data_IF_888120840195
#
_entry.id   IF_888120840195
#
_cell.length_a   1.000
_cell.length_b   1.000
_cell.length_c   1.000
_cell.angle_alpha   90.00
_cell.angle_beta   90.00
_cell.angle_gamma   90.00
#
_symmetry.space_group_name_H-M   'P 1'
#
loop_
_entity.id
_entity.type
_entity.pdbx_description
1 polymer ?
#
# COMPACT_ATOMS: atom_id res chain seq x y z
N UNK A 1 -80.55 -9.86 -69.31
CA UNK A 1 -79.36 -8.24 -68.50
C UNK A 1 -79.67 -8.60 -66.67
N UNK A 2 -78.60 -8.70 -66.15
CA UNK A 2 -78.63 -8.11 -64.67
C UNK A 2 -79.25 -8.87 -63.75
N UNK A 3 -78.97 -9.75 -62.77
CA UNK A 3 -77.62 -9.75 -62.03
C UNK A 3 -78.05 -9.26 -60.53
N UNK A 4 -78.11 -9.53 -59.39
CA UNK A 4 -77.72 -8.57 -58.34
C UNK A 4 -78.78 -9.20 -56.97
N UNK A 5 -78.79 -9.95 -56.50
CA UNK A 5 -77.74 -10.28 -55.33
C UNK A 5 -78.27 -9.10 -53.56
N UNK A 6 -78.51 -10.22 -52.99
CA UNK A 6 -79.07 -9.57 -51.42
C UNK A 6 -77.86 -9.65 -50.83
N UNK A 7 -77.73 -8.38 -49.91
CA UNK A 7 -76.65 -8.22 -48.70
C UNK A 7 -77.32 -8.58 -47.32
N UNK A 8 -76.91 -9.52 -46.77
CA UNK A 8 -77.16 -9.39 -45.59
C UNK A 8 -75.79 -9.52 -44.76
N UNK A 9 -75.18 -8.65 -43.74
CA UNK A 9 -74.07 -7.87 -43.04
C UNK A 9 -73.90 -9.01 -41.81
N UNK A 10 -72.47 -9.74 -42.31
CA UNK A 10 -71.30 -10.39 -41.50
C UNK A 10 -70.51 -9.24 -40.44
N UNK A 11 -70.73 -9.84 -39.40
CA UNK A 11 -70.11 -9.00 -38.39
C UNK A 11 -69.03 -9.78 -37.57
N UNK A 12 -67.95 -9.38 -38.24
CA UNK A 12 -66.77 -10.38 -37.95
C UNK A 12 -65.94 -9.79 -36.42
N UNK A 13 -66.11 -10.53 -35.87
CA UNK A 13 -65.29 -10.40 -34.42
C UNK A 13 -63.92 -10.78 -34.45
N UNK A 14 -63.20 -9.92 -34.15
CA UNK A 14 -61.35 -10.02 -34.48
C UNK A 14 -60.80 -9.78 -33.08
N UNK A 15 -60.48 -11.19 -32.78
CA UNK A 15 -60.00 -12.17 -31.22
C UNK A 15 -58.89 -11.01 -30.99
N UNK A 16 -58.36 -10.07 -30.32
CA UNK A 16 -57.19 -9.97 -30.12
C UNK A 16 -56.23 -10.76 -28.78
N UNK A 17 -54.91 -11.61 -29.51
CA UNK A 17 -54.71 -12.44 -28.51
C UNK A 17 -53.44 -11.78 -28.17
N UNK A 18 -53.63 -10.66 -27.33
CA UNK A 18 -51.87 -10.03 -26.91
C UNK A 18 -51.24 -11.29 -26.71
N UNK A 19 -50.21 -11.60 -27.36
CA UNK A 19 -49.04 -12.61 -26.88
C UNK A 19 -48.71 -11.72 -25.60
N UNK A 20 -48.72 -12.75 -24.41
CA UNK A 20 -48.01 -12.62 -23.48
C UNK A 20 -46.53 -12.52 -23.76
N UNK A 21 -45.81 -11.56 -24.12
CA UNK A 21 -44.51 -11.67 -24.18
C UNK A 21 -44.51 -11.85 -22.80
N UNK A 22 -43.23 -13.06 -22.53
CA UNK A 22 -42.96 -13.17 -21.23
C UNK A 22 -41.77 -12.34 -20.84
N UNK A 23 -41.83 -11.53 -19.64
CA UNK A 23 -40.44 -10.46 -19.19
C UNK A 23 -39.18 -11.09 -19.47
N UNK A 24 -38.45 -11.10 -20.17
CA UNK A 24 -37.52 -11.11 -20.35
C UNK A 24 -36.60 -10.96 -19.50
N UNK A 25 -35.87 -11.26 -18.22
CA UNK A 25 -34.77 -9.90 -17.35
C UNK A 25 -33.47 -9.73 -17.76
N UNK A 26 -32.87 -8.78 -17.25
CA UNK A 26 -31.31 -8.89 -17.50
C UNK A 26 -30.65 -10.08 -16.57
N UNK A 27 -29.89 -11.14 -16.62
CA UNK A 27 -29.50 -12.18 -16.04
C UNK A 27 -27.92 -11.65 -16.26
N UNK A 28 -27.43 -11.45 -14.66
CA UNK A 28 -26.07 -11.15 -14.51
C UNK A 28 -25.44 -12.53 -13.95
N UNK A 29 -24.10 -12.40 -14.08
CA UNK A 29 -23.26 -14.22 -14.10
C UNK A 29 -21.91 -13.18 -13.08
N UNK A 30 -21.85 -14.45 -12.29
CA UNK A 30 -20.30 -14.36 -11.68
C UNK A 30 -19.91 -15.69 -10.98
N UNK A 31 -18.80 -15.81 -11.17
CA UNK A 31 -17.63 -16.81 -11.46
C UNK A 31 -17.13 -16.61 -9.87
N UNK A 32 -17.63 -17.86 -8.98
CA UNK A 32 -16.59 -17.28 -7.25
C UNK A 32 -15.50 -18.11 -7.57
N UNK A 33 -15.36 -19.26 -8.61
CA UNK A 33 -14.39 -20.26 -7.78
C UNK A 33 -13.19 -19.65 -7.58
N UNK A 34 -12.13 -18.67 -7.46
CA UNK A 34 -11.39 -18.35 -6.54
C UNK A 34 -11.63 -17.70 -5.49
N UNK A 35 -12.84 -17.09 -5.41
CA UNK A 35 -13.10 -16.37 -3.83
C UNK A 35 -13.62 -17.73 -2.88
N UNK A 36 -14.11 -18.63 -3.20
CA UNK A 36 -13.87 -20.54 -2.76
C UNK A 36 -12.83 -20.63 -2.51
N UNK A 37 -11.87 -20.72 -3.71
CA UNK A 37 -10.66 -21.47 -3.38
C UNK A 37 -10.02 -20.72 -2.67
N UNK A 38 -10.04 -19.48 -2.10
CA UNK A 38 -8.89 -18.63 -0.87
C UNK A 38 -9.98 -18.62 0.21
N UNK A 39 -11.06 -19.17 0.43
CA UNK A 39 -12.10 -19.02 1.69
C UNK A 39 -12.66 -17.60 1.83
N UNK A 40 -12.77 -16.93 1.03
CA UNK A 40 -13.41 -15.61 1.03
C UNK A 40 -14.90 -15.48 1.07
N UNK A 41 -15.68 -16.73 0.14
CA UNK A 41 -16.89 -16.87 0.27
C UNK A 41 -17.21 -18.20 0.35
N UNK A 42 -17.61 -18.94 1.23
CA UNK A 42 -18.64 -20.28 1.97
C UNK A 42 -19.82 -20.02 1.42
N UNK A 43 -20.16 -21.07 -0.10
CA UNK A 43 -21.42 -21.31 -0.70
C UNK A 43 -22.55 -21.75 0.68
N UNK A 44 -21.82 -21.98 1.77
CA UNK A 44 -23.01 -22.66 2.74
C UNK A 44 -23.27 -21.61 3.78
N UNK A 45 -22.63 -20.60 3.66
CA UNK A 45 -22.84 -19.47 4.86
C UNK A 45 -22.70 -18.08 4.53
N UNK A 46 -22.46 -18.16 3.51
CA UNK A 46 -22.31 -16.47 2.98
C UNK A 46 -23.53 -16.11 2.07
N UNK A 47 -23.59 -14.53 1.98
CA UNK A 47 -24.72 -14.28 0.91
C UNK A 47 -23.98 -14.15 0.16
N UNK A 48 -24.91 -14.33 -1.48
CA UNK A 48 -23.66 -13.42 -2.84
C UNK A 48 -25.17 -12.83 -3.43
N UNK A 49 -24.54 -10.98 -3.34
CA UNK A 49 -25.55 -10.62 -4.37
C UNK A 49 -25.03 -9.53 -5.27
N UNK A 50 -26.12 -9.34 -6.17
CA UNK A 50 -26.06 -8.30 -7.04
C UNK A 50 -26.39 -7.01 -6.84
N UNK A 51 -25.93 -5.97 -7.18
CA UNK A 51 -26.26 -4.34 -6.37
C UNK A 51 -25.92 -3.75 -7.52
N UNK A 52 -27.27 -2.39 -8.09
CA UNK A 52 -27.40 -1.65 -8.91
C UNK A 52 -28.61 -0.69 -8.66
N UNK A 53 -28.21 0.24 -9.69
CA UNK A 53 -29.64 1.37 -9.57
C UNK A 53 -31.74 0.52 -9.78
N UNK A 54 -31.50 -0.84 -10.03
CA UNK A 54 -32.24 -1.89 -10.45
C UNK A 54 -32.92 -2.18 -8.88
N UNK A 55 -31.83 -2.15 -8.11
CA UNK A 55 -32.54 -2.78 -6.46
C UNK A 55 -32.40 -1.33 -5.32
N UNK A 56 -32.24 -0.31 -6.20
CA UNK A 56 -31.52 0.54 -4.68
C UNK A 56 -30.31 0.61 -4.43
N UNK A 57 -29.79 -0.66 -4.75
CA UNK A 57 -28.33 -0.68 -3.99
C UNK A 57 -28.61 -1.56 -2.75
N UNK A 58 -29.34 -1.69 -2.92
CA UNK A 58 -29.82 -3.15 -1.09
C UNK A 58 -29.84 -4.57 -1.83
N UNK A 59 -29.76 -5.10 -2.94
CA UNK A 59 -29.09 -6.25 -3.42
C UNK A 59 -30.55 -7.33 -3.92
N UNK A 60 -29.59 -8.10 -4.87
CA UNK A 60 -30.47 -9.14 -5.21
C UNK A 60 -29.62 -10.39 -4.76
N UNK A 61 -30.20 -11.55 -4.46
CA UNK A 61 -29.33 -12.59 -4.31
C UNK A 61 -29.07 -13.52 -5.69
N UNK A 62 -27.90 -14.02 -5.73
CA UNK A 62 -27.78 -14.91 -6.65
C UNK A 62 -28.09 -15.90 -6.18
N UNK A 63 -28.06 -17.01 -7.06
CA UNK A 63 -28.56 -18.75 -6.91
C UNK A 63 -27.35 -19.21 -8.32
N UNK A 64 -26.97 -20.35 -7.53
CA UNK A 64 -25.65 -20.91 -8.25
C UNK A 64 -26.31 -21.89 -9.90
N UNK A 65 -25.85 -21.73 -10.80
CA UNK A 65 -26.02 -21.83 -11.97
C UNK A 65 -26.06 -24.02 -12.35
N UNK A 66 -27.20 -24.06 -12.51
CA UNK A 66 -27.80 -25.71 -12.82
C UNK A 66 -26.86 -25.99 -13.44
N UNK A 67 -25.49 -27.25 -12.75
CA UNK A 67 -24.63 -27.83 -12.80
C UNK A 67 -22.96 -26.97 -12.91
N UNK A 68 -23.07 -26.15 -12.23
CA UNK A 68 -21.92 -25.18 -12.06
C UNK A 68 -21.69 -25.32 -10.21
N UNK A 69 -20.49 -25.15 -9.65
CA UNK A 69 -19.92 -25.56 -8.91
C UNK A 69 -19.52 -24.08 -8.33
N UNK A 70 -19.54 -23.16 -9.06
CA UNK A 70 -18.46 -22.01 -9.02
C UNK A 70 -20.21 -20.41 -9.62
N UNK A 71 -20.34 -20.70 -10.79
CA UNK A 71 -20.68 -19.65 -10.81
C UNK A 71 -22.51 -19.99 -10.82
N UNK A 72 -22.67 -18.79 -10.14
CA UNK A 72 -24.05 -17.49 -9.65
C UNK A 72 -24.72 -16.56 -10.57
N UNK A 73 -25.82 -16.65 -10.87
CA UNK A 73 -26.82 -15.84 -11.39
C UNK A 73 -27.71 -15.40 -10.68
N UNK A 74 -28.38 -14.51 -11.54
CA UNK A 74 -29.73 -13.76 -10.97
C UNK A 74 -30.06 -13.02 -12.43
N UNK A 75 -31.93 -13.24 -12.33
CA UNK A 75 -32.32 -12.57 -13.60
C UNK A 75 -33.07 -11.55 -12.33
N UNK A 76 -32.99 -10.54 -13.26
CA UNK A 76 -33.22 -9.00 -12.58
C UNK A 76 -34.32 -8.14 -14.00
N UNK A 77 -35.41 -7.86 -13.67
CA UNK A 77 -36.05 -7.09 -14.21
C UNK A 77 -35.62 -5.57 -14.15
N UNK A 78 -35.58 -5.19 -15.44
CA UNK A 78 -35.07 -3.73 -15.35
C UNK A 78 -35.66 -2.94 -16.35
N UNK A 79 -35.90 -1.67 -16.15
CA UNK A 79 -37.19 -0.86 -17.19
C UNK A 79 -36.19 0.29 -16.85
N UNK A 80 -36.22 0.73 -18.23
CA UNK A 80 -35.21 1.63 -18.95
C UNK A 80 -35.11 2.02 -20.05
N UNK A 81 -34.46 2.79 -20.81
CA UNK A 81 -34.26 3.20 -22.33
C UNK A 81 -33.51 2.16 -22.94
N UNK A 82 -33.52 2.07 -23.97
CA UNK A 82 -32.68 1.11 -24.83
C UNK A 82 -31.57 1.76 -24.82
N UNK A 83 -30.05 1.55 -24.73
CA UNK A 83 -29.02 2.00 -24.61
C UNK A 83 -28.77 2.38 -23.56
N UNK A 84 -29.78 2.74 -22.23
CA UNK A 84 -29.03 3.40 -20.80
C UNK A 84 -27.70 2.45 -20.46
N UNK A 85 -26.55 3.20 -20.23
CA UNK A 85 -25.68 2.07 -19.49
C UNK A 85 -26.26 2.25 -17.79
N UNK A 86 -25.68 1.35 -17.66
CA UNK A 86 -25.93 0.51 -15.80
C UNK A 86 -24.94 0.23 -15.47
N UNK A 87 -24.98 1.14 -13.97
CA UNK A 87 -23.31 0.30 -12.93
C UNK A 87 -24.27 -1.29 -11.98
N UNK A 88 -23.20 -1.39 -11.55
CA UNK A 88 -23.36 -2.97 -11.12
C UNK A 88 -21.90 -3.48 -10.08
N UNK A 89 -22.31 -3.51 -9.39
CA UNK A 89 -21.26 -4.71 -8.31
C UNK A 89 -21.97 -6.05 -7.95
N UNK A 90 -20.90 -6.77 -7.66
CA UNK A 90 -21.43 -8.03 -6.41
C UNK A 90 -21.04 -8.15 -5.35
N UNK A 91 -20.91 -8.35 -4.10
CA UNK A 91 -21.32 -7.95 -3.18
C UNK A 91 -21.48 -9.43 -2.55
N UNK A 92 -20.39 -9.71 -1.75
CA UNK A 92 -20.89 -10.74 -0.32
C UNK A 92 -21.05 -10.19 0.83
N UNK A 93 -21.98 -11.15 1.62
CA UNK A 93 -22.50 -10.48 2.91
C UNK A 93 -21.90 -11.88 3.61
N UNK A 94 -20.63 -11.63 4.62
CA UNK A 94 -20.43 -12.64 5.38
C UNK A 94 -20.57 -12.53 7.01
N UNK A 95 -21.24 -13.26 7.90
CA UNK A 95 -21.15 -12.63 9.38
C UNK A 95 -19.67 -13.06 9.89
N UNK A 96 -18.53 -13.31 9.45
CA UNK A 96 -17.57 -13.96 9.44
C UNK A 96 -16.16 -13.10 9.02
N UNK A 97 -16.37 -13.28 7.29
CA UNK A 97 -15.54 -12.14 7.06
C UNK A 97 -16.25 -10.48 6.98
N UNK A 98 -17.42 -10.22 7.28
CA UNK A 98 -17.50 -8.81 7.39
C UNK A 98 -18.38 -8.63 5.87
N UNK A 99 -19.04 -7.58 5.56
CA UNK A 99 -19.13 -7.46 4.19
C UNK A 99 -18.34 -6.79 3.36
N UNK A 100 -18.28 -7.23 2.19
CA UNK A 100 -17.48 -7.68 1.07
C UNK A 100 -17.71 -7.29 -0.83
N UNK A 101 -17.71 -5.53 -0.53
CA UNK A 101 -17.51 -5.13 -2.22
C UNK A 101 -17.08 -5.87 -3.11
N UNK A 102 -16.98 -5.76 -4.55
CA UNK A 102 -15.81 -5.89 -5.65
C UNK A 102 -15.41 -4.21 -5.35
N UNK A 103 -13.74 -4.61 -5.36
CA UNK A 103 -12.62 -3.61 -5.65
C UNK A 103 -13.30 -2.78 -6.95
N UNK A 104 -12.46 -1.98 -7.40
CA UNK A 104 -12.24 -0.99 -8.64
C UNK A 104 -12.75 -2.23 -10.29
N UNK A 105 -13.28 -2.07 -10.32
CA UNK A 105 -13.37 -3.60 -11.23
C UNK A 105 -14.06 -2.84 -12.69
N UNK A 106 -14.40 -1.94 -12.57
CA UNK A 106 -15.19 -1.44 -14.14
C UNK A 106 -14.84 0.34 -14.39
N UNK A 107 -15.14 0.45 -15.29
CA UNK A 107 -15.56 2.23 -15.76
C UNK A 107 -16.60 3.34 -14.97
N UNK A 108 -17.36 2.11 -14.22
CA UNK A 108 -18.64 3.31 -13.46
C UNK A 108 -18.32 4.01 -12.75
N UNK A 109 -19.59 4.92 -11.89
CA UNK A 109 -18.70 5.59 -10.86
C UNK A 109 -18.71 4.62 -9.89
N UNK A 110 -17.03 4.91 -8.69
CA UNK A 110 -16.65 3.73 -7.66
C UNK A 110 -15.84 2.94 -8.26
N UNK A 111 -15.64 2.73 -9.82
CA UNK A 111 -14.86 1.79 -10.11
C UNK A 111 -16.14 0.79 -9.89
N UNK A 112 -17.35 1.00 -10.40
CA UNK A 112 -18.62 -0.13 -11.09
C UNK A 112 -17.95 -0.81 -12.21
N UNK A 113 -18.86 -2.45 -11.98
CA UNK A 113 -19.25 -2.32 -13.61
C UNK A 113 -20.20 -1.90 -14.40
N UNK A 114 -19.99 -1.68 -16.03
CA UNK A 114 -20.85 -1.19 -16.50
C UNK A 114 -21.71 -1.69 -17.55
N UNK A 115 -22.92 -2.02 -17.61
CA UNK A 115 -23.54 -2.31 -19.42
C UNK A 115 -24.32 -1.37 -19.61
N UNK A 116 -24.90 -2.01 -21.27
CA UNK A 116 -25.70 -0.86 -21.82
C UNK A 116 -26.71 -2.10 -21.92
N UNK A 117 -27.99 -1.50 -21.08
CA UNK A 117 -29.56 -2.17 -21.50
C UNK A 117 -29.73 -2.38 -22.46
N UNK A 118 -30.50 -3.30 -23.01
CA UNK A 118 -31.12 -4.03 -24.01
C UNK A 118 -32.59 -4.11 -24.10
N UNK A 119 -33.49 -3.80 -24.49
CA UNK A 119 -34.73 -4.11 -24.23
C UNK A 119 -35.64 -5.54 -24.67
N UNK A 120 -36.17 -6.36 -23.84
CA UNK A 120 -36.13 -7.64 -24.32
C UNK A 120 -35.68 -8.55 -24.41
N UNK A 121 -34.76 -8.13 -22.80
CA UNK A 121 -33.94 -9.47 -22.30
C UNK A 121 -32.41 -9.52 -22.59
N UNK A 122 -31.81 -9.63 -22.22
CA UNK A 122 -30.14 -9.79 -22.04
C UNK A 122 -29.74 -10.65 -20.68
N UNK A 123 -28.47 -12.07 -21.61
CA UNK A 123 -27.36 -11.93 -20.31
C UNK A 123 -25.97 -11.68 -20.93
N UNK A 124 -25.66 -10.97 -20.00
CA UNK A 124 -24.40 -10.12 -19.37
C UNK A 124 -23.25 -11.32 -19.43
N UNK A 125 -22.22 -11.03 -19.91
CA UNK A 125 -20.80 -12.06 -19.52
C UNK A 125 -20.91 -12.30 -18.13
N UNK A 126 -20.67 -13.74 -18.23
CA UNK A 126 -20.11 -14.00 -16.98
C UNK A 126 -18.73 -13.53 -16.80
N UNK A 127 -18.51 -12.86 -15.47
CA UNK A 127 -17.41 -12.44 -15.25
C UNK A 127 -16.73 -13.02 -13.58
N UNK A 128 -15.32 -12.90 -13.33
CA UNK A 128 -15.13 -13.42 -11.88
C UNK A 128 -15.16 -12.18 -10.60
N UNK A 129 -15.23 -12.38 -9.90
CA UNK A 129 -15.80 -11.57 -8.83
C UNK A 129 -13.89 -10.75 -8.91
N UNK A 130 -14.27 -9.40 -8.48
CA UNK A 130 -12.91 -8.56 -8.67
C UNK A 130 -11.97 -8.42 -10.19
N UNK A 131 -12.93 -9.29 -10.82
CA UNK A 131 -11.97 -9.65 -12.36
C UNK A 131 -10.91 -10.51 -12.02
N UNK A 132 -10.96 -11.16 -10.81
CA UNK A 132 -9.62 -12.27 -10.63
C UNK A 132 -10.27 -13.67 -11.45
N UNK A 133 -9.55 -13.52 -12.59
CA UNK A 133 -9.75 -15.14 -13.37
C UNK A 133 -8.68 -16.14 -13.01
N UNK A 134 -7.95 -14.99 -12.43
CA UNK A 134 -6.52 -16.69 -11.88
C UNK A 134 -6.68 -17.44 -10.36
N UNK A 135 -7.33 -18.40 -10.88
CA UNK A 135 -7.38 -19.02 -9.37
C UNK A 135 -5.38 -19.74 -8.65
N UNK A 136 -5.78 -18.84 -7.31
CA UNK A 136 -4.31 -19.37 -7.00
C UNK A 136 -4.35 -20.81 -6.83
N UNK A 137 -5.42 -21.65 -7.04
CA UNK A 137 -5.73 -23.07 -6.21
C UNK A 137 -4.32 -24.50 -6.50
N UNK A 138 -2.84 -23.39 -5.99
CA UNK A 138 -2.04 -24.38 -5.49
C UNK A 138 -1.38 -23.68 -4.52
N UNK A 139 -2.18 -22.57 -4.42
CA UNK A 139 -1.51 -20.96 -4.05
C UNK A 139 -0.04 -20.53 -4.59
N UNK A 140 0.17 -19.21 -4.11
CA UNK A 140 1.71 -18.38 -4.71
C UNK A 140 2.39 -18.95 -3.43
N UNK A 141 3.76 -19.73 -4.31
CA UNK A 141 4.71 -19.77 -3.11
C UNK A 141 5.57 -18.41 -3.15
N UNK A 142 5.83 -18.36 -1.99
CA UNK A 142 6.51 -17.12 -1.71
C UNK A 142 7.90 -17.92 -0.38
N UNK A 143 8.75 -17.24 -0.59
CA UNK A 143 10.32 -17.77 0.19
C UNK A 143 10.16 -16.05 1.65
N UNK A 144 10.22 -16.44 2.07
CA UNK A 144 10.52 -15.27 3.21
C UNK A 144 12.36 -15.15 3.53
N UNK A 145 13.25 -13.77 3.46
CA UNK A 145 14.57 -14.17 4.01
C UNK A 145 14.86 -12.75 4.82
N UNK A 146 15.65 -13.64 6.32
CA UNK A 146 15.84 -12.19 7.02
C UNK A 146 17.21 -12.67 7.07
N UNK A 147 17.95 -11.62 7.43
CA UNK A 147 19.54 -11.29 7.80
C UNK A 147 19.77 -10.91 9.40
N UNK A 148 20.05 -12.09 10.34
CA UNK A 148 20.78 -11.86 11.45
C UNK A 148 21.77 -11.35 12.16
N UNK A 149 22.47 -10.97 10.75
CA UNK A 149 23.88 -11.08 11.14
C UNK A 149 24.29 -10.40 12.63
N UNK A 150 23.64 -8.94 12.80
CA UNK A 150 23.72 -8.56 13.79
C UNK A 150 23.62 -8.98 15.67
N UNK A 151 22.52 -10.24 15.43
CA UNK A 151 22.07 -10.92 16.53
C UNK A 151 22.82 -11.54 16.47
N UNK A 152 23.26 -12.68 15.55
CA UNK A 152 24.82 -13.26 15.52
C UNK A 152 25.99 -12.59 15.89
N UNK A 153 26.59 -11.73 15.77
CA UNK A 153 27.64 -10.96 16.07
C UNK A 153 27.72 -10.71 17.19
N UNK A 154 26.34 -10.27 18.03
CA UNK A 154 26.67 -9.81 19.54
C UNK A 154 26.09 -10.58 20.08
N UNK A 155 25.60 -12.00 20.24
CA UNK A 155 25.59 -13.33 20.48
C UNK A 155 24.38 -13.43 21.14
N UNK A 156 23.80 -12.40 20.69
CA UNK A 156 21.96 -12.63 20.95
C UNK A 156 20.99 -13.85 20.36
N UNK A 157 21.41 -14.03 19.32
CA UNK A 157 20.75 -15.55 18.57
C UNK A 157 21.90 -16.51 18.57
N UNK A 158 21.11 -17.62 18.72
CA UNK A 158 22.43 -18.76 18.49
C UNK A 158 21.48 -20.13 17.92
N UNK A 159 21.95 -20.42 16.77
CA UNK A 159 20.91 -20.97 15.36
C UNK A 159 20.73 -22.63 15.87
N UNK A 160 21.57 -23.05 16.60
CA UNK A 160 21.60 -24.47 17.10
C UNK A 160 20.71 -23.99 18.65
N UNK A 161 20.31 -23.32 19.33
CA UNK A 161 19.34 -23.74 20.36
C UNK A 161 18.24 -22.21 20.13
N UNK A 162 17.78 -21.57 19.22
CA UNK A 162 17.36 -20.38 18.85
C UNK A 162 16.46 -21.34 17.78
N UNK A 163 15.11 -20.36 18.06
CA UNK A 163 14.45 -20.28 16.36
C UNK A 163 13.76 -19.37 16.30
N UNK A 164 13.67 -19.20 14.66
CA UNK A 164 13.19 -17.72 13.92
C UNK A 164 12.25 -18.64 13.11
N UNK A 165 10.96 -17.39 13.17
CA UNK A 165 9.76 -17.51 12.68
C UNK A 165 9.65 -16.53 11.39
N UNK A 166 8.58 -16.77 10.04
CA UNK A 166 8.07 -15.49 9.54
C UNK A 166 6.27 -15.99 10.15
N UNK A 167 5.74 -14.55 10.67
CA UNK A 167 4.40 -14.77 10.76
C UNK A 167 3.78 -13.08 10.11
N UNK A 168 2.69 -13.45 9.30
CA UNK A 168 1.69 -12.50 8.99
C UNK A 168 0.48 -13.15 8.66
N UNK A 169 -0.66 -12.11 7.97
CA UNK A 169 -1.50 -12.43 7.82
C UNK A 169 -1.90 -13.35 6.83
N UNK A 170 -0.57 -14.35 5.79
CA UNK A 170 -0.74 -15.53 5.42
C UNK A 170 -1.39 -16.54 6.36
N UNK A 171 -0.67 -16.20 7.48
CA UNK A 171 -0.86 -17.24 8.13
C UNK A 171 -1.95 -16.99 9.79
N UNK A 172 -2.75 -16.37 9.55
CA UNK A 172 -2.95 -15.14 10.88
C UNK A 172 -2.45 -14.72 12.04
N UNK A 173 -0.80 -14.82 11.68
CA UNK A 173 -0.26 -14.06 12.76
C UNK A 173 0.27 -15.33 13.60
N UNK A 174 0.17 -15.93 13.35
CA UNK A 174 0.37 -17.80 13.87
C UNK A 174 1.79 -18.26 14.06
N UNK A 175 1.99 -18.98 15.27
CA UNK A 175 3.60 -19.36 15.33
C UNK A 175 3.69 -20.44 14.20
N UNK A 176 4.91 -21.47 13.84
CA UNK A 176 5.08 -22.81 13.54
C UNK A 176 5.76 -22.64 11.88
N UNK A 177 5.96 -21.19 11.70
CA UNK A 177 6.56 -21.11 9.72
C UNK A 177 7.98 -20.75 10.57
N UNK A 178 8.76 -21.63 10.14
CA UNK A 178 10.11 -21.38 10.52
C UNK A 178 11.25 -21.46 9.98
N UNK A 179 12.03 -20.41 9.83
CA UNK A 179 13.14 -19.61 8.79
C UNK A 179 14.58 -20.97 8.94
N UNK A 180 15.29 -21.50 8.38
CA UNK A 180 16.93 -22.17 8.42
C UNK A 180 17.68 -20.94 7.66
N UNK A 181 18.65 -21.42 8.27
CA UNK A 181 19.98 -20.63 7.67
C UNK A 181 20.43 -21.00 6.23
N UNK A 182 20.20 -20.57 5.36
CA UNK A 182 20.40 -20.52 3.65
C UNK A 182 21.84 -21.74 3.46
N UNK A 183 22.51 -21.75 4.31
CA UNK A 183 23.74 -22.68 4.11
C UNK A 183 24.33 -22.52 5.58
N UNK A 184 25.06 -23.45 5.63
CA UNK A 184 25.95 -23.48 7.35
C UNK A 184 26.74 -22.23 7.16
N UNK A 185 26.48 -21.69 8.42
CA UNK A 185 27.55 -20.34 8.92
C UNK A 185 26.33 -19.56 7.54
N UNK A 186 25.80 -19.56 7.49
CA UNK A 186 24.78 -18.13 6.77
C UNK A 186 24.71 -17.59 7.82
N UNK A 187 24.15 -15.90 7.69
CA UNK A 187 23.66 -15.24 8.53
C UNK A 187 22.24 -14.70 7.92
N UNK A 188 21.83 -15.41 6.73
CA UNK A 188 20.48 -15.42 6.09
C UNK A 188 20.18 -16.56 6.12
N UNK A 189 18.78 -16.35 6.68
CA UNK A 189 17.82 -17.51 7.39
C UNK A 189 16.52 -17.31 6.34
N UNK A 190 15.87 -18.48 5.15
CA UNK A 190 14.96 -18.09 4.65
C UNK A 190 13.64 -19.53 5.33
N UNK A 191 13.11 -19.21 4.41
CA UNK A 191 11.66 -20.41 4.62
C UNK A 191 10.58 -20.21 3.08
N UNK A 192 10.24 -21.26 2.57
CA UNK A 192 9.47 -21.09 1.30
C UNK A 192 7.83 -21.34 2.58
N UNK A 193 6.63 -21.11 1.65
CA UNK A 193 5.63 -21.29 2.62
C UNK A 193 4.63 -20.97 1.07
N UNK A 194 3.44 -21.62 0.89
CA UNK A 194 2.41 -21.36 -0.15
C UNK A 194 1.07 -20.63 0.37
N UNK A 195 0.88 -19.38 0.07
CA UNK A 195 -0.19 -18.47 0.41
C UNK A 195 -1.15 -18.72 -0.76
N UNK A 196 -2.15 -19.32 0.28
CA UNK A 196 -3.28 -19.60 -0.46
C UNK A 196 -4.48 -19.12 -0.09
N UNK A 197 -4.54 -17.92 1.39
CA UNK A 197 -5.41 -17.53 1.96
C UNK A 197 -5.54 -15.80 1.47
N UNK A 198 -5.00 -15.52 0.84
CA UNK A 198 -5.02 -14.02 0.11
C UNK A 198 -5.36 -13.81 -1.25
N UNK A 199 -5.62 -13.35 -1.87
CA UNK A 199 -5.87 -12.87 -3.40
C UNK A 199 -4.49 -12.13 -3.80
N UNK A 200 -3.62 -12.80 -5.45
CA UNK A 200 -3.38 -12.27 -5.95
C UNK A 200 -3.48 -10.89 -5.67
N UNK A 201 -2.69 -9.97 -5.66
CA UNK A 201 -2.63 -8.40 -5.98
C UNK A 201 -2.75 -7.95 -4.30
N UNK A 202 -2.97 -8.46 -3.28
CA UNK A 202 -3.08 -7.77 -2.86
C UNK A 202 -2.02 -7.65 -1.71
N UNK A 203 -1.73 -6.71 -0.57
CA UNK A 203 -0.61 -6.34 0.01
C UNK A 203 -0.50 -7.72 1.48
N UNK A 204 0.18 -8.04 1.46
CA UNK A 204 0.24 -9.03 3.12
C UNK A 204 1.41 -8.53 3.66
N UNK A 205 0.56 -8.08 5.27
CA UNK A 205 1.78 -7.57 6.33
C UNK A 205 2.38 -9.15 6.96
N UNK A 206 3.10 -8.87 7.37
CA UNK A 206 3.99 -9.83 8.09
C UNK A 206 5.41 -9.09 9.03
N UNK A 207 5.81 -10.11 10.06
CA UNK A 207 7.04 -9.85 10.88
C UNK A 207 8.23 -10.96 11.07
N UNK A 208 9.53 -10.92 11.22
CA UNK A 208 9.96 -12.09 11.64
C UNK A 208 9.72 -11.53 13.49
N UNK A 209 9.81 -13.04 14.22
CA UNK A 209 10.00 -13.12 15.60
C UNK A 209 11.55 -14.50 15.96
N UNK A 210 12.28 -13.87 16.76
CA UNK A 210 12.92 -15.06 16.79
C UNK A 210 12.73 -15.27 18.81
N UNK A 211 12.51 -16.08 18.84
CA UNK A 211 12.27 -16.95 20.40
C UNK A 211 11.26 -16.20 21.18
N UNK A 212 10.10 -15.73 20.37
CA UNK A 212 9.43 -15.04 20.56
C UNK A 212 9.22 -13.46 20.78
N UNK A 213 10.15 -13.11 20.45
CA UNK A 213 11.13 -11.38 20.12
C UNK A 213 10.01 -11.60 19.00
N UNK A 214 9.62 -10.56 19.08
CA UNK A 214 9.11 -9.56 17.64
C UNK A 214 9.97 -8.44 16.73
N UNK A 215 10.25 -8.38 16.03
CA UNK A 215 11.21 -6.99 14.91
C UNK A 215 10.21 -6.23 15.52
N UNK A 216 11.10 -5.06 15.48
CA UNK A 216 10.76 -3.84 15.75
C UNK A 216 10.18 -3.24 15.26
N UNK A 217 9.32 -1.81 14.99
CA UNK A 217 9.09 -1.21 13.64
C UNK A 217 7.49 -1.65 13.28
N UNK A 218 7.29 -1.04 12.02
CA UNK A 218 5.99 -1.22 11.75
C UNK A 218 6.14 -2.82 11.28
N UNK A 219 4.57 -3.57 10.86
CA UNK A 219 4.81 -4.41 9.79
C UNK A 219 4.72 -4.25 8.18
N UNK A 220 6.10 -5.15 8.23
CA UNK A 220 6.43 -5.88 6.61
C UNK A 220 5.62 -5.69 5.31
N UNK A 221 5.47 -5.52 4.55
CA UNK A 221 4.49 -5.52 3.26
C UNK A 221 5.00 -5.91 2.33
N UNK A 222 4.14 -6.58 1.56
CA UNK A 222 4.64 -7.06 0.34
C UNK A 222 3.36 -7.11 -1.05
N UNK A 223 3.30 -7.36 -1.84
CA UNK A 223 2.46 -7.38 -3.01
C UNK A 223 2.24 -9.14 -3.30
N UNK A 224 1.40 -9.70 -2.87
CA UNK A 224 1.54 -10.86 -3.33
C UNK A 224 1.23 -11.13 -5.02
N UNK A 225 2.05 -11.69 -5.68
CA UNK A 225 2.12 -11.76 -7.32
C UNK A 225 0.75 -12.31 -7.79
N UNK A 226 0.25 -11.96 -9.01
CA UNK A 226 -0.62 -12.63 -9.83
C UNK A 226 -0.31 -13.97 -10.55
N UNK A 227 1.22 -14.49 -10.25
CA UNK A 227 1.77 -15.81 -11.09
C UNK A 227 3.02 -16.16 -10.44
N UNK A 228 3.61 -17.43 -10.25
CA UNK A 228 4.87 -17.72 -10.37
C UNK A 228 5.11 -17.36 -8.23
N UNK A 229 6.58 -18.06 -8.27
CA UNK A 229 6.91 -17.97 -7.22
C UNK A 229 7.65 -16.50 -6.75
N UNK A 230 7.41 -16.04 -5.47
CA UNK A 230 8.04 -14.58 -5.27
C UNK A 230 9.26 -15.06 -3.87
N UNK A 231 10.63 -14.92 -4.57
CA UNK A 231 11.54 -14.39 -3.57
C UNK A 231 11.20 -13.09 -2.45
N UNK A 232 11.27 -13.36 -1.57
CA UNK A 232 11.09 -11.32 -0.66
C UNK A 232 13.00 -11.63 -0.24
N UNK A 233 13.47 -10.07 -1.20
CA UNK A 233 14.87 -9.89 -0.42
C UNK A 233 14.99 -9.74 0.97
N UNK A 234 16.24 -10.63 1.15
CA UNK A 234 16.91 -10.22 2.21
C UNK A 234 16.80 -8.64 3.07
N UNK A 235 16.29 -8.82 4.14
CA UNK A 235 15.95 -7.07 5.07
C UNK A 235 16.78 -8.13 6.61
N UNK A 236 17.43 -7.15 6.80
CA UNK A 236 18.14 -7.29 8.60
C UNK A 236 17.02 -7.32 9.17
N UNK A 237 17.26 -8.15 10.54
CA UNK A 237 16.03 -8.48 11.50
C UNK A 237 15.73 -6.99 12.15
N UNK A 238 14.63 -6.82 12.23
CA UNK A 238 14.45 -5.21 13.06
C UNK A 238 14.77 -4.11 12.17
N UNK A 239 15.46 -4.30 10.87
CA UNK A 239 15.52 -3.66 10.00
C UNK A 239 17.04 -2.40 10.56
N UNK A 240 18.20 -3.81 11.28
CA UNK A 240 19.09 -3.25 11.91
C UNK A 240 20.56 -4.28 11.28
N UNK A 241 20.91 -3.30 9.73
CA UNK A 241 22.08 -3.78 9.70
C UNK A 241 23.53 -3.24 10.33
N UNK A 242 24.70 -3.76 9.93
CA UNK A 242 26.05 -3.43 10.44
C UNK A 242 26.11 -2.16 10.24
N UNK A 243 25.68 -1.02 9.57
CA UNK A 243 25.80 0.31 9.63
C UNK A 243 24.06 1.21 9.55
N UNK A 244 23.11 0.50 10.90
CA UNK A 244 22.20 1.05 11.43
C UNK A 244 21.72 2.04 12.49
N UNK A 245 23.29 1.82 13.29
CA UNK A 245 23.95 2.56 14.38
C UNK A 245 25.15 3.82 13.74
N UNK A 246 25.21 5.06 14.79
CA UNK A 246 26.19 5.61 14.42
C UNK A 246 27.34 5.31 14.80
N UNK A 247 28.51 5.09 13.86
CA UNK A 247 30.09 5.22 14.63
C UNK A 247 30.60 5.70 15.21
N UNK A 248 30.14 7.37 15.37
CA UNK A 248 30.51 8.32 16.17
C UNK A 248 29.47 9.68 16.37
N UNK A 249 29.75 10.27 17.59
CA UNK A 249 28.60 11.23 17.86
C UNK A 249 28.33 12.39 16.91
N UNK A 250 27.11 12.58 16.06
CA UNK A 250 26.54 13.17 14.90
C UNK A 250 25.88 14.40 15.88
N UNK A 251 25.71 15.29 15.46
CA UNK A 251 25.06 16.37 15.85
C UNK A 251 24.11 16.71 14.05
N UNK A 252 22.70 16.56 14.54
CA UNK A 252 21.78 16.43 13.91
C UNK A 252 21.28 17.96 14.18
N UNK A 253 20.37 18.42 12.81
CA UNK A 253 19.20 19.56 12.44
C UNK A 253 18.12 18.75 11.59
N UNK A 254 16.88 19.07 12.51
CA UNK A 254 15.74 18.68 12.08
C UNK A 254 15.05 19.78 11.66
N UNK A 255 14.18 19.38 10.74
CA UNK A 255 13.30 21.07 9.77
C UNK A 255 12.45 20.83 9.79
N UNK A 256 11.05 21.31 9.62
CA UNK A 256 10.22 21.71 9.51
C UNK A 256 9.05 23.00 8.67
N UNK A 257 8.93 22.82 7.82
CA UNK A 257 8.29 23.55 6.81
C UNK A 257 6.84 24.51 7.58
N UNK A 258 6.50 25.32 8.14
CA UNK A 258 5.39 25.52 8.90
C UNK A 258 4.24 26.91 8.01
N UNK A 259 4.38 26.53 6.46
CA UNK A 259 3.65 27.46 5.69
C UNK A 259 2.39 26.76 5.05
N UNK A 260 1.45 27.62 5.65
CA UNK A 260 0.21 26.98 5.22
C UNK A 260 0.04 25.64 6.44
N UNK A 261 0.71 25.17 7.24
CA UNK A 261 0.42 24.10 8.32
C UNK A 261 -1.20 24.05 8.56
N UNK A 262 -1.60 23.14 8.58
CA UNK A 262 -2.83 22.78 9.31
C UNK A 262 -3.03 21.73 9.96
N UNK A 263 -3.48 21.86 11.22
CA UNK A 263 -3.84 20.76 12.27
C UNK A 263 -4.51 19.26 11.53
N UNK A 264 -5.02 18.51 12.41
CA UNK A 264 -5.90 17.26 11.56
C UNK A 264 -7.09 17.93 11.60
N UNK A 265 -7.63 19.04 12.49
CA UNK A 265 -9.10 19.43 12.26
C UNK A 265 -8.99 21.12 11.54
N UNK A 266 -7.83 20.72 11.06
CA UNK A 266 -8.43 22.37 9.40
C UNK A 266 -7.18 23.56 9.99
N UNK A 267 -7.31 23.96 11.46
CA UNK A 267 -7.11 25.14 12.56
C UNK A 267 -5.77 25.32 11.80
N UNK A 268 -5.34 26.39 11.21
CA UNK A 268 -4.37 27.11 10.50
C UNK A 268 -3.81 27.19 11.49
N UNK A 269 -2.21 27.41 11.45
CA UNK A 269 -1.05 27.44 12.27
C UNK A 269 -0.40 29.18 12.43
N UNK A 270 -0.52 29.95 13.59
CA UNK A 270 -0.32 31.06 13.81
C UNK A 270 0.82 31.32 14.14
N UNK A 271 1.79 32.02 13.49
CA UNK A 271 3.26 32.23 13.50
C UNK A 271 3.23 33.27 14.90
N UNK A 272 2.56 34.08 15.15
CA UNK A 272 2.83 35.16 16.20
C UNK A 272 2.76 34.27 17.81
N UNK A 273 1.76 33.28 17.90
CA UNK A 273 1.26 32.54 19.28
C UNK A 273 1.45 31.15 19.61
N UNK A 274 1.94 30.26 18.33
CA UNK A 274 1.78 29.07 18.00
C UNK A 274 2.88 28.47 18.31
N UNK A 275 3.38 27.44 18.69
CA UNK A 275 4.80 26.90 19.36
C UNK A 275 5.15 25.60 18.47
N UNK A 276 6.08 24.89 18.00
CA UNK A 276 6.29 24.30 16.95
C UNK A 276 7.15 22.88 18.17
N UNK A 277 6.62 21.85 18.62
CA UNK A 277 7.53 20.75 19.02
C UNK A 277 7.90 19.59 18.13
N UNK A 278 8.39 18.50 18.33
CA UNK A 278 9.02 17.18 18.12
C UNK A 278 8.81 16.41 19.23
N UNK A 279 8.15 15.34 18.99
CA UNK A 279 8.15 13.94 19.54
C UNK A 279 8.42 12.77 19.25
N UNK A 280 9.38 11.58 19.53
CA UNK A 280 9.76 10.85 18.70
C UNK A 280 10.43 9.91 19.38
N UNK A 281 11.39 8.88 18.49
CA UNK A 281 12.24 8.66 18.96
C UNK A 281 13.55 9.08 18.14
N UNK A 282 14.34 9.35 18.78
CA UNK A 282 15.56 10.15 17.85
C UNK A 282 16.87 10.68 18.80
N UNK A 283 17.67 10.59 18.62
CA UNK A 283 18.96 11.45 19.50
C UNK A 283 19.07 11.14 20.64
N UNK A 284 18.98 9.68 21.23
CA UNK A 284 18.41 9.05 22.68
C UNK A 284 17.09 9.49 23.00
N UNK A 285 16.34 10.40 22.51
CA UNK A 285 14.81 10.64 22.72
C UNK A 285 13.98 9.77 22.47
N UNK A 286 13.04 9.62 23.44
CA UNK A 286 11.94 8.51 23.78
C UNK A 286 10.67 9.44 23.41
N UNK A 287 9.35 9.00 22.63
CA UNK A 287 8.03 9.81 22.90
C UNK A 287 7.62 10.37 24.02
N UNK A 288 7.61 11.52 24.32
CA UNK A 288 6.85 11.95 25.83
C UNK A 288 5.09 11.90 25.42
N UNK A 289 4.72 12.46 26.65
CA UNK A 289 3.39 12.14 26.49
C UNK A 289 2.65 13.59 26.33
N UNK A 290 1.45 13.13 25.00
CA UNK A 290 1.07 14.55 24.95
C UNK A 290 -0.39 14.93 25.95
N UNK A 291 -0.61 16.34 25.71
CA UNK A 291 -0.15 17.67 24.85
C UNK A 291 1.54 17.67 26.01
N UNK A 292 1.91 17.42 26.74
CA UNK A 292 2.65 17.63 28.12
C UNK A 292 4.61 18.41 26.86
N UNK A 293 4.77 18.45 26.15
CA UNK A 293 6.02 18.83 25.74
C UNK A 293 7.13 19.03 26.56
N UNK A 294 8.42 18.63 26.54
CA UNK A 294 9.11 19.17 27.45
C UNK A 294 9.78 20.59 26.87
N UNK A 295 10.34 21.60 27.03
CA UNK A 295 10.61 23.02 26.54
C UNK A 295 12.29 22.19 25.71
N UNK A 296 12.98 21.76 25.75
CA UNK A 296 14.07 21.37 24.90
C UNK A 296 13.96 20.69 23.87
N UNK A 297 12.34 20.63 23.16
CA UNK A 297 11.91 19.75 22.27
C UNK A 297 11.22 20.80 21.06
N UNK A 298 11.31 22.09 21.98
CA UNK A 298 10.82 23.42 20.74
C UNK A 298 11.56 23.44 19.87
N UNK A 299 11.08 23.38 18.47
CA UNK A 299 11.90 24.24 17.18
C UNK A 299 11.81 25.27 16.89
N UNK A 300 12.28 26.09 16.64
CA UNK A 300 12.50 27.78 16.49
C UNK A 300 13.19 27.98 15.08
N UNK A 301 12.25 29.21 14.70
CA UNK A 301 12.36 29.70 13.54
C UNK A 301 13.02 31.55 13.72
N UNK A 302 14.44 31.39 14.63
CA UNK A 302 14.69 32.58 15.29
C UNK A 302 16.33 33.14 14.46
N UNK A 303 16.77 32.20 13.33
CA UNK A 303 18.00 32.43 12.64
C UNK A 303 19.38 32.06 13.40
N UNK A 304 19.25 31.45 14.31
CA UNK A 304 20.67 31.16 14.81
C UNK A 304 21.32 29.92 14.90
N UNK A 305 22.58 29.72 15.16
CA UNK A 305 23.36 28.36 15.19
C UNK A 305 22.88 27.62 15.98
N UNK A 306 22.18 28.12 17.28
CA UNK A 306 21.96 27.01 18.57
C UNK A 306 20.74 26.16 18.24
N UNK A 307 19.57 26.77 17.27
CA UNK A 307 18.54 26.07 16.56
C UNK A 307 19.14 25.30 15.69
N UNK A 308 19.92 25.28 14.92
CA UNK A 308 20.26 25.20 13.78
C UNK A 308 19.35 25.89 12.81
N UNK A 309 18.92 26.84 12.62
CA UNK A 309 18.22 27.91 11.41
C UNK A 309 18.87 29.20 11.33
N UNK A 310 18.79 28.95 9.63
CA UNK A 310 19.56 29.94 8.92
C UNK A 310 19.15 31.11 8.95
N UNK A 311 17.55 31.40 8.83
CA UNK A 311 16.95 32.36 8.36
C UNK A 311 15.82 32.80 9.15
N UNK A 312 15.59 33.59 10.51
CA UNK A 312 14.80 34.20 11.00
C UNK A 312 13.64 34.59 10.40
N UNK A 313 12.50 34.16 11.18
CA UNK A 313 10.85 34.41 10.56
C UNK A 313 10.61 34.18 8.84
N UNK A 314 11.56 33.03 8.15
CA UNK A 314 10.67 32.35 7.15
C UNK A 314 10.11 31.19 7.11
N UNK A 315 9.52 31.10 8.10
CA UNK A 315 8.67 29.76 8.34
C UNK A 315 9.08 28.52 8.45
N UNK A 316 10.85 28.44 8.32
CA UNK A 316 11.28 26.67 8.51
C UNK A 316 11.68 27.52 9.93
N UNK A 317 11.22 25.96 10.55
CA UNK A 317 11.38 25.29 12.05
C UNK A 317 12.61 24.63 12.34
N UNK A 318 13.39 25.06 13.15
CA UNK A 318 14.32 23.95 13.38
C UNK A 318 14.84 23.86 14.56
N UNK A 319 14.98 22.47 15.05
CA UNK A 319 15.89 21.93 16.37
C UNK A 319 17.11 20.83 15.61
N UNK A 320 18.24 21.60 16.39
CA UNK A 320 19.44 20.79 16.46
C UNK A 320 20.02 20.58 17.97
N UNK A 321 20.18 18.89 17.52
CA UNK A 321 20.41 17.88 18.39
C UNK A 321 21.34 16.71 18.53
N UNK A 322 21.94 16.15 19.21
CA UNK A 322 23.13 15.14 19.97
C UNK A 322 22.71 14.15 19.30
N UNK A 323 23.11 13.43 19.00
CA UNK A 323 22.97 11.90 18.29
C UNK A 323 24.19 11.10 18.78
N UNK A 324 24.22 10.06 19.38
CA UNK A 324 25.24 9.83 20.12
C UNK A 324 25.84 8.47 19.55
N UNK A 325 26.85 8.18 19.09
CA UNK A 325 27.45 7.07 19.15
C UNK A 325 27.22 5.73 19.47
N UNK A 326 26.47 4.35 18.94
CA UNK A 326 26.12 3.15 18.94
C UNK A 326 24.32 3.44 18.68
N UNK A 327 23.56 4.89 18.96
CA UNK A 327 22.26 5.06 18.63
C UNK A 327 21.83 4.46 17.26
N UNK A 328 20.83 4.48 17.02
CA UNK A 328 20.29 4.03 15.72
C UNK A 328 20.51 5.26 14.70
N UNK A 329 20.54 5.35 13.84
CA UNK A 329 21.04 6.23 12.32
C UNK A 329 19.20 6.38 12.03
N UNK A 330 18.09 5.31 12.00
CA UNK A 330 16.95 5.70 12.10
C UNK A 330 16.34 6.85 12.76
N UNK A 331 15.84 7.65 12.73
CA UNK A 331 14.88 8.48 13.78
C UNK A 331 13.41 8.40 12.88
N UNK A 332 12.66 8.64 14.10
CA UNK A 332 11.36 8.39 14.46
C UNK A 332 10.49 9.44 15.04
N UNK A 333 9.86 10.43 14.22
CA UNK A 333 9.35 11.19 14.95
C UNK A 333 7.72 12.15 14.62
N UNK A 334 7.15 12.45 15.26
CA UNK A 334 5.99 13.74 14.68
C UNK A 334 6.33 15.28 15.61
N UNK A 335 5.23 15.75 14.38
CA UNK A 335 5.71 17.42 14.81
C UNK A 335 4.53 17.68 15.53
N UNK A 336 4.22 18.84 16.22
CA UNK A 336 3.31 19.31 16.97
C UNK A 336 3.06 20.40 17.06
N UNK A 337 1.70 20.85 16.92
CA UNK A 337 1.87 22.44 16.98
C UNK A 337 0.93 22.43 18.74
N UNK A 338 1.56 23.27 19.20
CA UNK A 338 0.75 23.40 20.68
C UNK A 338 1.34 22.28 21.66
N UNK A 339 2.10 21.23 21.25
CA UNK A 339 2.00 20.21 22.22
C UNK A 339 0.70 19.09 22.19
N UNK A 340 0.23 19.57 21.27
CA UNK A 340 -1.24 18.61 20.80
C UNK A 340 -0.80 17.04 19.56
N UNK A 341 -0.95 16.07 19.79
CA UNK A 341 -0.94 15.19 19.07
C UNK A 341 -1.75 15.51 17.45
N UNK A 342 -1.54 16.38 16.60
CA UNK A 342 -2.09 17.19 15.59
C UNK A 342 -1.79 17.57 14.01
N UNK A 343 -0.62 16.58 14.07
CA UNK A 343 0.03 16.60 12.64
C UNK A 343 -0.34 15.71 11.65
N UNK A 344 -0.44 13.98 12.03
CA UNK A 344 -0.80 13.15 11.41
C UNK A 344 -1.56 12.22 12.29
N UNK A 345 -2.07 11.19 11.98
CA UNK A 345 -3.34 9.89 12.37
C UNK A 345 -2.43 9.44 13.28
N UNK A 346 -2.83 8.30 14.12
CA UNK A 346 -2.51 7.83 14.97
C UNK A 346 -1.52 6.51 14.42
N UNK A 347 -0.01 6.63 14.66
CA UNK A 347 1.37 6.07 14.28
C UNK A 347 1.85 6.30 12.84
N UNK A 348 1.22 7.54 12.43
CA UNK A 348 1.88 8.11 11.39
C UNK A 348 2.68 9.21 11.71
N UNK A 349 3.75 8.34 11.31
CA UNK A 349 4.93 9.28 11.74
C UNK A 349 6.36 9.52 10.72
N UNK A 350 7.03 10.55 10.87
CA UNK A 350 7.98 10.49 10.00
C UNK A 350 8.89 9.40 10.12
N UNK A 351 9.82 8.69 9.07
CA UNK A 351 11.11 8.18 9.44
C UNK A 351 12.10 8.59 8.25
N UNK A 352 12.67 9.08 9.10
CA UNK A 352 14.25 9.49 8.35
C UNK A 352 15.73 9.18 8.76
N UNK A 353 16.57 8.81 8.10
CA UNK A 353 17.92 8.77 8.33
C UNK A 353 19.06 9.63 8.47
N UNK A 354 19.97 9.41 9.89
CA UNK A 354 21.15 10.06 9.53
C UNK A 354 22.12 9.33 8.82
N UNK A 355 22.60 10.19 7.36
CA UNK A 355 23.24 9.48 6.42
C UNK A 355 25.12 9.74 6.42
N UNK A 356 25.04 10.71 7.44
CA UNK A 356 26.30 11.47 7.59
C UNK A 356 26.69 11.71 8.96
N UNK A 357 28.07 11.12 9.39
CA UNK A 357 28.06 11.62 10.63
C UNK A 357 29.21 13.35 10.73
N UNK A 358 29.07 13.93 11.88
CA UNK A 358 29.66 15.08 12.51
C UNK A 358 28.56 15.48 11.92
N UNK A 359 28.23 17.05 11.15
CA UNK A 359 26.98 18.16 10.80
C UNK A 359 25.88 17.59 10.01
N UNK A 360 24.95 17.31 10.00
CA UNK A 360 24.19 16.51 9.52
C UNK A 360 22.64 17.26 9.33
N UNK A 361 22.47 17.78 8.34
CA UNK A 361 20.78 18.38 8.35
C UNK A 361 20.05 17.39 7.61
N UNK A 362 19.18 17.17 8.30
CA UNK A 362 17.61 15.96 7.61
C UNK A 362 17.20 17.05 6.54
N UNK A 363 16.70 16.36 5.54
CA UNK A 363 16.10 17.14 4.81
C UNK A 363 14.75 17.71 5.39
N UNK A 364 14.45 18.17 4.70
CA UNK A 364 12.94 19.55 5.28
C UNK A 364 11.92 18.67 5.15
N UNK A 365 11.27 18.49 6.12
CA UNK A 365 9.59 18.08 6.49
C UNK A 365 8.24 18.96 5.98
N UNK A 366 7.38 18.74 5.67
CA UNK A 366 6.49 19.68 5.65
C UNK A 366 5.08 19.50 6.15
N UNK A 367 4.76 20.16 7.70
CA UNK A 367 3.99 20.08 8.59
C UNK A 367 2.48 19.43 7.82
N UNK A 368 2.42 17.77 8.05
CA UNK A 368 1.15 17.27 8.13
C UNK A 368 1.39 16.11 6.82
N UNK A 369 2.48 15.86 6.06
CA UNK A 369 3.02 15.40 5.02
C UNK A 369 3.97 14.64 5.44
N UNK A 370 3.84 13.20 6.18
CA UNK A 370 4.55 12.16 6.48
C UNK A 370 5.49 11.78 5.35
N UNK A 371 6.56 11.93 5.78
CA UNK A 371 7.80 11.30 5.10
C UNK A 371 8.53 9.95 5.50
N UNK A 372 8.28 8.84 5.08
CA UNK A 372 8.91 7.48 5.55
C UNK A 372 9.98 7.23 4.42
N UNK A 373 11.09 7.23 4.64
CA UNK A 373 12.01 6.95 4.13
C UNK A 373 12.30 6.03 3.99
N UNK A 374 12.72 5.27 2.40
CA UNK A 374 12.85 3.42 2.66
C UNK A 374 14.42 3.38 3.53
N UNK A 375 14.41 2.56 4.30
CA UNK A 375 15.82 1.91 4.71
C UNK A 375 16.67 1.71 3.17
N UNK A 376 17.82 2.66 3.30
CA UNK A 376 18.83 1.89 2.73
C UNK A 376 20.38 1.88 2.41
N UNK A 377 20.34 0.18 3.49
CA UNK A 377 21.35 0.00 3.78
C UNK A 377 22.02 -0.21 2.42
N UNK A 378 23.61 0.49 2.61
CA UNK A 378 24.57 0.39 1.84
C UNK A 378 25.26 -0.95 1.08
N UNK A 379 25.45 -1.99 2.16
CA UNK A 379 25.37 -2.66 1.85
C UNK A 379 24.87 -3.81 0.64
N UNK A 380 23.45 -3.38 0.71
CA UNK A 380 22.81 -4.27 -0.56
C UNK A 380 22.86 -3.33 -2.63
N UNK A 381 23.33 -2.50 -2.04
CA UNK A 381 23.94 -1.75 -3.23
C UNK A 381 25.15 -1.48 -3.92
N UNK A 382 26.14 -1.81 -2.84
CA UNK A 382 27.81 -0.91 -2.78
C UNK A 382 27.57 0.48 -2.55
N UNK A 383 29.18 0.80 -2.50
CA UNK A 383 29.14 2.45 -2.61
C UNK A 383 28.15 3.47 -3.35
N UNK A 384 27.73 4.10 -2.66
CA UNK A 384 26.81 5.13 -3.57
C UNK A 384 27.20 6.61 -3.61
N UNK A 385 27.84 7.24 -4.34
CA UNK A 385 28.73 8.66 -4.65
C UNK A 385 28.09 9.17 -5.36
N UNK A 386 27.51 10.80 -4.76
CA UNK A 386 27.14 11.93 -5.82
C UNK A 386 28.33 13.04 -6.15
N UNK A 387 28.86 12.88 -7.15
CA UNK A 387 29.93 13.58 -7.61
C UNK A 387 29.14 15.45 -7.75
N UNK A 388 29.53 16.01 -7.05
CA UNK A 388 29.21 17.35 -7.35
C UNK A 388 29.60 18.10 -8.76
N UNK A 389 28.68 19.13 -9.30
CA UNK A 389 28.79 19.40 -10.68
C UNK A 389 29.99 19.74 -11.17
N UNK A 390 29.87 18.93 -12.50
CA UNK A 390 30.85 19.56 -13.25
C UNK A 390 30.86 20.13 -15.22
N UNK A 391 31.00 21.09 -14.84
CA UNK A 391 30.19 21.26 -16.34
C UNK A 391 28.68 21.50 -16.08
N UNK A 392 28.00 21.73 -14.88
CA UNK A 392 26.47 21.68 -14.95
C UNK A 392 26.15 20.50 -14.97
N UNK A 393 26.58 19.39 -14.71
CA UNK A 393 26.09 17.85 -14.84
C UNK A 393 26.57 17.73 -13.58
N UNK A 394 25.81 16.86 -12.49
CA UNK A 394 25.70 16.09 -11.50
C UNK A 394 25.99 14.51 -11.64
N UNK A 395 26.99 13.71 -10.82
CA UNK A 395 27.12 12.17 -11.47
C UNK A 395 26.49 11.50 -10.40
N UNK A 396 25.84 10.67 -10.76
CA UNK A 396 25.25 9.72 -9.50
C UNK A 396 25.79 8.28 -9.86
N UNK A 397 26.56 8.15 -8.89
CA UNK A 397 27.40 6.36 -9.41
C UNK A 397 26.89 5.42 -7.96
N UNK A 398 26.97 4.27 -8.56
CA UNK A 398 26.55 3.27 -7.09
C UNK A 398 27.27 1.66 -8.19
N UNK A 399 27.46 1.09 -6.81
CA UNK A 399 28.65 -0.13 -7.19
C UNK A 399 27.47 -1.77 -7.86
N UNK A 400 26.06 -2.01 -7.38
CA UNK A 400 25.53 -2.54 -7.90
C UNK A 400 25.19 -2.16 -8.96
N UNK A 401 25.55 -3.54 -10.13
CA UNK A 401 25.13 -3.29 -11.64
C UNK A 401 23.64 -3.43 -11.78
N UNK A 402 23.43 -4.75 -10.60
CA UNK A 402 21.65 -5.34 -10.44
C UNK A 402 20.47 -4.06 -10.72
N UNK A 403 21.20 -2.72 -9.95
CA UNK A 403 20.07 -1.73 -9.62
C UNK A 403 20.08 -1.02 -10.52
N UNK A 404 18.44 -0.88 -10.38
CA UNK A 404 17.86 0.20 -11.25
C UNK A 404 17.62 1.24 -10.91
N UNK A 405 18.31 2.93 -11.29
CA UNK A 405 17.91 4.44 -10.87
C UNK A 405 16.77 4.49 -11.36
N UNK A 406 15.97 5.37 -9.95
CA UNK A 406 14.53 5.64 -10.49
C UNK A 406 14.80 6.69 -10.14
N UNK A 407 13.81 7.48 -10.13
CA UNK A 407 13.40 9.18 -9.88
C UNK A 407 11.71 9.28 -9.53
N UNK A 408 11.55 10.34 -8.97
CA UNK A 408 10.23 10.86 -8.55
C UNK A 408 10.51 12.40 -8.12
N UNK A 409 9.42 13.23 -8.52
CA UNK A 409 9.29 14.52 -8.16
C UNK A 409 8.59 14.31 -6.23
N UNK A 410 7.91 13.32 -5.92
CA UNK A 410 8.20 12.92 -4.69
C UNK A 410 8.37 11.64 -3.90
N UNK A 411 7.96 11.69 -2.68
CA UNK A 411 9.24 10.50 -1.81
C UNK A 411 7.42 9.68 -1.89
N UNK A 412 6.46 9.89 -2.30
CA UNK A 412 5.63 8.37 -2.07
C UNK A 412 5.79 7.27 -2.48
N UNK A 413 5.74 6.29 -2.18
CA UNK A 413 6.03 4.69 -3.21
C UNK A 413 5.75 4.29 -4.29
N UNK A 414 4.00 4.98 -4.51
CA UNK A 414 3.39 4.62 -6.49
C UNK A 414 4.08 5.52 -7.80
N UNK A 415 4.78 6.36 -6.75
CA UNK A 415 5.39 7.65 -8.51
C UNK A 415 6.80 7.40 -8.88
N UNK A 416 7.79 6.33 -8.71
CA UNK A 416 9.10 6.06 -8.72
C UNK A 416 8.56 5.84 -10.32
N UNK A 417 9.54 6.27 -11.21
CA UNK A 417 9.66 6.07 -12.66
C UNK A 417 11.14 5.35 -12.66
N UNK A 418 11.80 4.61 -13.70
CA UNK A 418 12.33 3.79 -13.97
C UNK A 418 13.50 4.42 -14.95
N UNK A 419 14.66 5.35 -14.31
CA UNK A 419 15.39 6.18 -15.59
C UNK A 419 15.64 5.33 -16.66
N UNK A 420 15.63 5.30 -18.04
CA UNK A 420 15.67 5.02 -19.28
C UNK A 420 16.75 4.72 -19.14
N UNK A 421 17.49 3.36 -19.53
CA UNK A 421 19.15 2.99 -19.90
C UNK A 421 19.97 2.71 -18.58
N UNK A 422 19.42 3.03 -16.99
CA UNK A 422 20.08 2.93 -15.81
C UNK A 422 20.29 1.01 -15.79
N UNK A 423 19.67 0.45 -15.90
CA UNK A 423 19.64 -1.18 -15.88
C UNK A 423 21.02 -1.07 -16.21
N UNK A 424 21.84 -2.20 -15.74
CA UNK A 424 23.27 -2.63 -16.19
C UNK A 424 24.24 -1.43 -16.04
N UNK A 425 23.69 -0.18 -15.56
CA UNK A 425 24.51 0.86 -15.32
C UNK A 425 25.37 1.24 -14.21
N UNK A 426 26.22 1.67 -14.01
CA UNK A 426 26.68 1.93 -12.54
C UNK A 426 27.09 3.72 -12.34
N UNK A 427 26.88 4.47 -13.34
CA UNK A 427 26.56 5.91 -13.38
C UNK A 427 25.66 6.51 -13.82
N UNK A 428 25.23 7.60 -14.05
CA UNK A 428 24.16 8.79 -14.20
C UNK A 428 24.54 9.77 -14.27
N UNK A 429 24.85 10.80 -15.64
CA UNK A 429 24.90 12.20 -14.94
C UNK A 429 23.74 13.16 -15.20
N UNK A 430 23.16 13.87 -14.88
CA UNK A 430 21.75 15.01 -14.55
C UNK A 430 22.25 15.75 -14.84
N UNK A 431 21.81 17.16 -15.18
CA UNK A 431 22.10 18.46 -15.35
C UNK A 431 21.92 18.91 -13.40
N UNK A 432 22.10 20.16 -13.12
CA UNK A 432 21.45 20.67 -11.56
C UNK A 432 20.34 21.14 -11.54
N UNK A 433 19.62 21.74 -12.94
CA UNK A 433 18.36 21.70 -12.93
C UNK A 433 17.37 20.38 -12.94
N UNK A 434 18.11 19.08 -13.00
CA UNK A 434 17.25 18.22 -13.05
C UNK A 434 17.53 17.41 -11.56
N UNK A 435 18.54 17.51 -11.16
CA UNK A 435 18.39 16.99 -9.67
C UNK A 435 17.76 17.48 -8.60
N UNK A 436 17.53 19.17 -8.57
CA UNK A 436 17.12 19.73 -8.11
C UNK A 436 15.14 19.35 -8.07
N UNK A 437 15.07 19.38 -8.85
CA UNK A 437 13.73 18.58 -8.58
C UNK A 437 13.32 17.11 -8.75
N UNK A 438 13.66 16.03 -8.35
CA UNK A 438 13.45 15.24 -8.26
C UNK A 438 14.45 14.12 -7.08
N UNK A 439 13.60 13.09 -6.63
CA UNK A 439 14.47 12.49 -5.73
C UNK A 439 14.96 11.21 -6.47
N UNK A 440 16.23 11.01 -6.00
CA UNK A 440 16.63 9.46 -7.12
C UNK A 440 16.57 8.36 -5.72
N UNK A 441 16.55 7.61 -6.48
CA UNK A 441 15.95 5.92 -5.62
C UNK A 441 17.11 4.89 -6.30
N UNK A 442 17.76 3.99 -5.65
CA UNK A 442 18.24 2.39 -6.46
C UNK A 442 17.35 1.54 -6.02
N UNK A 443 16.79 0.48 -7.30
CA UNK A 443 15.65 -0.50 -6.62
C UNK A 443 16.52 -1.69 -7.07
N UNK A 444 16.38 -2.39 -6.54
CA UNK A 444 16.88 -3.83 -6.92
C UNK A 444 15.38 -4.29 -7.56
N UNK A 445 15.54 -5.18 -8.69
CA UNK A 445 14.68 -6.20 -9.53
C UNK A 445 14.11 -7.21 -8.10
#
# INVERSE_FOLDING_TARGET
MKRILSHLGLIVILSLIAGLTDAQGTTFRVDMSVQIAIGRYDPSNDLLQVRGPFNGWSGTDLTIVAGSDSVYEAEIDIFEVDGTQIDYKFFIGSATSGDLWESNVGQGDSGNRIFNYQTGGQALETVFFDNLDTNPGGGVEVTFQVNMALLLQDELFFPEFDWLEARGAFNGWAAGFKLEPISEGSPIFAGTTTINSIAPGDTVEYKYVYNGVWETGSNRTFVLPQQGAQVLPPRYFSDLGPDSNLTEDTEIVISVDMKNALTLDGTPFNLETDRVYINGEFAGFTWWEWPFPPEELELLDDGTPESGDAVAGDGLYTIKTQAIAGQSKKVEYKFSINGEDNEAGFQDNHIRYIRKTGDYFLPADQFGNMVREPEILSSNFGGFTIDGPVDGMVTIRWENAAAVLQKSRTLTPETWENIPSSQGKREMAFSVTEISKNYFRLATP
#
